data_IF_602698461021
#
_entry.id   IF_602698461021
#
_cell.length_a   1.000
_cell.length_b   1.000
_cell.length_c   1.000
_cell.angle_alpha   90.00
_cell.angle_beta   90.00
_cell.angle_gamma   90.00
#
_symmetry.space_group_name_H-M   'P 1'
#
loop_
_entity.id
_entity.type
_entity.pdbx_description
1 polymer ?
#
# COMPACT_ATOMS: atom_id res chain seq x y z
N UNK A 1 -24.31 2.61 17.58
CA UNK A 1 -24.23 1.70 16.44
C UNK A 1 -24.25 0.55 17.01
N UNK A 2 -24.97 -0.77 16.81
CA UNK A 2 -25.40 -1.80 17.23
C UNK A 2 -25.23 -2.96 16.59
N UNK A 3 -24.88 -4.14 16.97
CA UNK A 3 -24.82 -5.40 16.25
C UNK A 3 -25.81 -5.31 14.76
N UNK A 4 -25.30 -5.28 13.53
CA UNK A 4 -26.15 -5.39 12.12
C UNK A 4 -25.95 -3.68 11.74
N UNK A 5 -25.16 -3.05 12.01
CA UNK A 5 -25.39 -1.50 11.36
C UNK A 5 -24.02 -1.89 10.68
N UNK A 6 -22.65 -2.63 10.99
CA UNK A 6 -21.89 -2.48 10.04
C UNK A 6 -21.77 -2.44 8.52
N UNK A 7 -21.15 -1.73 7.65
CA UNK A 7 -21.51 -1.60 6.18
C UNK A 7 -22.52 -0.62 6.07
N UNK A 8 -23.76 -0.27 6.99
CA UNK A 8 -24.51 0.91 7.30
C UNK A 8 -24.32 2.04 7.01
N UNK A 9 -24.56 3.27 6.09
CA UNK A 9 -24.61 4.51 6.21
C UNK A 9 -24.19 5.51 7.27
N UNK A 10 -23.47 5.94 7.38
CA UNK A 10 -23.07 7.43 8.37
C UNK A 10 -23.87 8.44 7.48
N UNK A 11 -25.28 9.50 8.09
CA UNK A 11 -25.24 10.56 7.17
C UNK A 11 -25.23 11.75 8.29
N UNK A 12 -25.19 13.13 7.40
CA UNK A 12 -25.64 14.15 8.22
C UNK A 12 -26.93 14.61 8.62
N UNK A 13 -27.72 15.45 8.91
CA UNK A 13 -28.51 15.97 8.92
C UNK A 13 -28.92 16.49 7.62
N UNK A 14 -28.46 16.74 6.88
CA UNK A 14 -28.52 17.26 5.18
C UNK A 14 -29.12 15.58 4.09
N UNK A 15 -28.78 14.85 4.99
CA UNK A 15 -28.59 13.64 4.14
C UNK A 15 -27.40 13.02 3.41
N UNK A 16 -26.22 13.91 3.62
CA UNK A 16 -25.04 13.57 2.59
C UNK A 16 -24.44 12.20 3.92
N UNK A 17 -23.43 11.65 3.09
CA UNK A 17 -22.93 10.58 3.69
C UNK A 17 -21.57 11.28 4.28
N UNK A 18 -21.49 10.94 5.24
CA UNK A 18 -20.07 11.32 5.72
C UNK A 18 -19.05 10.15 6.70
N UNK A 19 -19.73 8.89 6.19
CA UNK A 19 -18.97 7.25 7.02
C UNK A 19 -19.94 6.44 6.74
N UNK A 20 -19.02 4.70 6.89
CA UNK A 20 -19.13 3.84 6.31
C UNK A 20 -19.44 3.16 8.08
N UNK A 21 -20.32 3.12 8.73
CA UNK A 21 -19.82 2.21 10.00
C UNK A 21 -19.25 0.90 10.04
N UNK A 22 -18.50 0.63 10.81
CA UNK A 22 -17.73 -0.74 10.80
C UNK A 22 -17.55 -1.63 11.91
N UNK A 23 -17.44 -0.23 12.84
CA UNK A 23 -16.86 -1.30 14.71
C UNK A 23 -17.53 -0.51 15.47
N UNK A 24 -17.39 -1.41 16.48
CA UNK A 24 -17.60 -0.93 17.92
C UNK A 24 -16.68 -1.69 18.81
N UNK A 25 -16.35 -0.01 20.19
CA UNK A 25 -15.55 -0.87 21.30
C UNK A 25 -16.76 -1.63 21.82
N UNK A 26 -16.63 -2.64 22.48
CA UNK A 26 -17.22 -3.58 23.36
C UNK A 26 -16.63 -4.68 23.63
N UNK A 27 -16.62 -4.52 24.75
CA UNK A 27 -16.23 -5.85 25.75
C UNK A 27 -17.51 -7.16 25.98
N UNK A 28 -18.76 -7.12 25.38
CA UNK A 28 -19.71 -7.49 25.48
C UNK A 28 -20.34 -7.96 23.90
N UNK A 29 -19.87 -7.10 23.20
CA UNK A 29 -21.04 -7.05 21.90
C UNK A 29 -21.58 -6.40 21.99
N UNK A 30 -22.27 -5.49 22.87
CA UNK A 30 -23.02 -5.03 22.71
C UNK A 30 -22.76 -3.04 22.75
N UNK A 31 -23.34 -2.20 22.54
CA UNK A 31 -23.10 -0.49 22.28
C UNK A 31 -22.19 -0.46 23.61
N UNK A 32 -21.60 -0.20 23.66
CA UNK A 32 -20.81 0.71 25.07
C UNK A 32 -20.08 1.90 25.20
N UNK A 33 -20.55 2.60 24.31
CA UNK A 33 -20.70 4.29 24.02
C UNK A 33 -19.64 4.60 23.09
N UNK A 34 -18.52 3.57 22.51
CA UNK A 34 -18.03 4.19 21.36
C UNK A 34 -18.18 3.23 19.99
N UNK A 35 -18.29 3.82 19.07
CA UNK A 35 -18.67 3.68 17.42
C UNK A 35 -17.40 4.07 16.62
N UNK A 36 -17.04 3.55 16.06
CA UNK A 36 -16.27 3.62 14.53
C UNK A 36 -16.80 3.75 13.41
N UNK A 37 -16.60 4.85 12.20
CA UNK A 37 -17.13 4.58 11.11
C UNK A 37 -15.64 4.79 10.10
N UNK A 38 -15.66 4.24 8.85
CA UNK A 38 -14.55 4.72 7.85
C UNK A 38 -15.01 6.06 7.11
N UNK A 39 -14.49 7.50 7.54
CA UNK A 39 -14.43 8.71 6.67
C UNK A 39 -15.28 8.68 5.18
N UNK A 40 -16.14 9.02 4.66
CA UNK A 40 -16.62 8.68 3.33
C UNK A 40 -15.78 9.10 2.10
N UNK A 41 -15.21 10.17 2.28
CA UNK A 41 -13.82 10.29 1.31
C UNK A 41 -12.75 9.32 1.68
N UNK A 42 -12.32 8.56 2.55
CA UNK A 42 -11.46 7.74 2.40
C UNK A 42 -12.08 6.37 1.66
N UNK A 43 -13.13 6.13 1.54
CA UNK A 43 -14.20 5.07 1.44
C UNK A 43 -14.17 5.03 -0.45
N UNK A 44 -14.31 6.36 -0.31
CA UNK A 44 -14.87 6.78 -1.89
C UNK A 44 -12.83 6.37 -2.70
N UNK A 45 -11.94 6.98 -1.91
CA UNK A 45 -10.69 6.85 -2.19
C UNK A 45 -10.38 5.13 -2.49
N UNK A 46 -10.91 4.96 -1.54
CA UNK A 46 -10.23 3.03 -1.31
C UNK A 46 -11.37 2.04 -2.75
N UNK A 47 -12.66 2.72 -2.65
CA UNK A 47 -13.80 2.18 -3.66
C UNK A 47 -13.13 2.29 -5.29
N UNK A 48 -12.53 3.64 -5.34
CA UNK A 48 -12.16 4.04 -6.62
C UNK A 48 -10.94 3.38 -7.45
N UNK A 49 -10.02 3.46 -6.28
CA UNK A 49 -8.80 2.39 -6.27
C UNK A 49 -8.94 1.02 -7.20
N UNK A 50 -9.83 0.55 -5.98
CA UNK A 50 -10.29 -1.10 -6.30
C UNK A 50 -10.96 -1.15 -7.62
N UNK A 51 -11.65 -0.36 -8.06
CA UNK A 51 -12.44 -0.01 -9.15
C UNK A 51 -11.42 0.10 -10.53
N UNK A 52 -10.19 0.57 -10.59
CA UNK A 52 -9.51 1.19 -11.17
C UNK A 52 -8.13 0.26 -11.17
N UNK A 53 -7.48 0.21 -10.16
CA UNK A 53 -6.39 -0.86 -10.20
C UNK A 53 -6.50 -2.28 -9.71
N UNK A 54 -7.74 -2.27 -9.44
CA UNK A 54 -8.01 -3.49 -8.33
C UNK A 54 -7.35 -4.16 -7.07
N UNK A 55 -6.97 -2.61 -6.43
CA UNK A 55 -5.90 -2.81 -4.97
C UNK A 55 -5.72 -1.20 -5.06
N UNK A 56 -5.70 -1.25 -3.61
CA UNK A 56 -5.85 -0.22 -3.07
C UNK A 56 -4.13 0.72 -3.22
N UNK A 57 -4.73 1.66 -3.76
CA UNK A 57 -2.99 2.37 -3.69
C UNK A 57 -2.78 3.30 -2.48
N UNK A 58 -1.76 2.65 -1.90
CA UNK A 58 -1.51 3.50 0.02
C UNK A 58 -0.04 3.89 -0.61
N UNK A 59 0.09 5.30 -0.39
CA UNK A 59 1.47 6.51 -0.34
C UNK A 59 1.36 6.27 0.84
N UNK A 60 2.64 6.44 0.97
CA UNK A 60 4.09 5.80 1.69
C UNK A 60 5.03 7.33 1.94
N UNK A 61 5.36 7.95 2.97
CA UNK A 61 6.15 8.55 3.71
C UNK A 61 7.55 8.25 3.33
N UNK A 62 7.42 6.89 3.99
CA UNK A 62 8.84 6.44 4.68
C UNK A 62 9.47 7.00 5.79
N UNK A 63 8.73 7.09 6.80
CA UNK A 63 9.14 7.17 7.72
C UNK A 63 8.77 6.22 9.24
N UNK A 64 9.73 5.92 10.36
CA UNK A 64 9.35 5.03 11.71
C UNK A 64 8.84 6.56 12.14
N UNK A 65 7.43 6.38 13.08
CA UNK A 65 7.07 7.43 14.25
C UNK A 65 7.18 6.63 15.74
N UNK A 66 8.02 7.85 16.40
CA UNK A 66 7.72 7.36 17.79
C UNK A 66 6.63 6.79 18.49
N UNK A 67 6.51 5.64 19.29
CA UNK A 67 5.84 4.87 19.48
C UNK A 67 4.50 5.48 19.99
N UNK A 68 4.75 6.58 20.80
CA UNK A 68 4.17 7.37 21.86
C UNK A 68 3.22 8.83 21.59
N UNK A 69 2.43 9.28 21.98
CA UNK A 69 2.30 10.81 21.73
C UNK A 69 3.27 11.46 22.34
N UNK A 70 3.77 12.96 21.04
CA UNK A 70 4.44 13.78 22.58
C UNK A 70 3.92 14.45 23.21
N UNK A 71 4.53 13.94 24.89
CA UNK A 71 4.07 14.43 26.18
C UNK A 71 5.30 15.27 26.42
N UNK A 72 4.96 15.81 27.39
CA UNK A 72 6.32 16.89 27.79
C UNK A 72 7.51 15.98 28.49
N UNK A 73 6.86 15.15 29.14
CA UNK A 73 8.36 14.07 29.62
C UNK A 73 9.00 12.85 28.72
N UNK A 74 8.26 12.46 27.60
CA UNK A 74 8.54 11.73 26.25
C UNK A 74 9.47 13.21 25.11
N UNK A 75 8.36 14.38 25.33
CA UNK A 75 9.73 15.30 24.32
C UNK A 75 11.07 15.59 24.91
N UNK A 76 11.32 15.15 26.50
CA UNK A 76 12.04 15.45 27.39
C UNK A 76 13.49 14.25 26.72
N UNK A 77 12.78 13.08 26.70
CA UNK A 77 13.12 12.43 26.79
C UNK A 77 14.16 12.07 25.19
N UNK A 78 13.26 12.33 24.21
CA UNK A 78 13.47 12.63 22.77
C UNK A 78 14.50 14.00 22.24
N UNK A 79 14.61 14.85 23.21
CA UNK A 79 15.31 16.04 23.78
C UNK A 79 14.76 17.20 22.50
N UNK A 80 13.66 17.07 22.33
CA UNK A 80 12.57 18.35 21.76
C UNK A 80 12.01 19.00 22.72
N UNK A 81 11.62 20.37 22.46
CA UNK A 81 10.72 21.37 22.81
C UNK A 81 9.45 20.84 22.37
N UNK A 82 9.01 20.22 21.47
CA UNK A 82 7.87 20.04 20.86
C UNK A 82 7.04 18.75 21.71
N UNK A 83 5.45 18.82 21.71
CA UNK A 83 4.94 18.42 22.88
C UNK A 83 4.23 18.15 21.92
N UNK A 84 3.80 18.44 20.98
CA UNK A 84 2.97 17.56 19.77
C UNK A 84 3.30 17.63 18.46
N UNK A 85 2.53 16.82 17.51
CA UNK A 85 3.14 16.33 16.51
C UNK A 85 3.68 14.76 15.97
N UNK A 86 3.91 14.61 15.07
CA UNK A 86 4.36 13.28 14.49
C UNK A 86 6.26 13.52 15.09
N UNK A 87 6.94 12.90 15.92
CA UNK A 87 8.43 12.73 15.80
C UNK A 87 8.67 11.46 14.99
N UNK A 88 9.88 12.24 14.14
CA UNK A 88 10.52 11.24 13.05
C UNK A 88 11.53 10.35 13.54
N UNK A 89 11.49 9.13 13.98
CA UNK A 89 12.23 8.55 15.31
C UNK A 89 13.16 7.99 14.24
N UNK A 90 12.87 7.50 12.82
CA UNK A 90 14.09 7.43 11.90
C UNK A 90 13.08 7.40 10.49
N UNK A 91 14.36 8.07 9.45
CA UNK A 91 13.99 7.58 8.01
C UNK A 91 14.59 6.44 7.08
N UNK A 92 13.80 6.34 6.43
CA UNK A 92 13.80 5.05 5.32
C UNK A 92 15.29 5.60 4.13
N UNK A 93 16.18 4.91 4.55
CA UNK A 93 16.77 5.14 3.43
C UNK A 93 16.42 5.11 1.84
N UNK A 94 16.59 6.31 1.28
CA UNK A 94 15.48 6.40 -0.43
C UNK A 94 13.88 6.31 -0.55
N UNK A 95 13.22 6.57 0.51
CA UNK A 95 12.35 6.74 1.02
C UNK A 95 12.00 8.34 0.23
N UNK A 96 10.70 8.36 0.39
CA UNK A 96 9.92 9.64 0.11
C UNK A 96 10.29 10.92 1.64
N UNK A 97 10.47 10.98 2.22
CA UNK A 97 10.87 11.70 3.59
C UNK A 97 12.07 12.23 3.30
N UNK A 98 13.45 10.97 3.04
CA UNK A 98 14.70 11.01 3.05
C UNK A 98 15.13 11.68 1.49
N UNK A 99 14.57 11.65 0.55
CA UNK A 99 14.33 12.33 -0.91
C UNK A 99 14.18 13.90 -0.66
N UNK A 100 13.00 14.32 0.20
CA UNK A 100 12.43 15.59 0.63
C UNK A 100 13.25 16.09 1.79
N UNK A 101 14.13 15.25 2.38
CA UNK A 101 15.46 16.09 3.37
C UNK A 101 14.88 15.96 4.46
N UNK A 102 13.50 15.29 4.95
CA UNK A 102 13.01 14.75 6.26
C UNK A 102 14.43 13.79 6.72
N UNK A 103 14.70 14.25 8.06
CA UNK A 103 15.54 14.40 9.13
C UNK A 103 14.81 13.30 10.55
N UNK A 104 15.64 12.23 10.96
CA UNK A 104 15.66 11.95 12.42
C UNK A 104 15.55 12.83 12.92
N UNK A 105 14.45 13.18 14.35
CA UNK A 105 14.27 14.00 15.11
C UNK A 105 13.95 15.49 14.57
N UNK A 106 13.10 15.22 13.40
CA UNK A 106 12.10 16.44 12.81
C UNK A 106 10.74 15.85 13.59
N UNK A 107 9.70 16.86 13.85
CA UNK A 107 8.31 16.79 13.95
C UNK A 107 7.43 17.33 13.20
N UNK A 108 7.18 16.67 12.42
CA UNK A 108 6.21 16.95 11.78
C UNK A 108 4.49 17.52 12.02
N UNK A 109 4.49 18.61 11.51
CA UNK A 109 3.31 19.54 12.34
C UNK A 109 2.36 19.91 11.47
N UNK A 110 2.23 19.76 9.92
CA UNK A 110 1.55 20.37 8.99
C UNK A 110 1.50 19.42 8.01
N UNK A 111 0.37 18.94 6.78
CA UNK A 111 0.36 18.02 6.08
C UNK A 111 -0.54 19.10 4.93
N UNK A 112 -0.06 19.55 4.21
CA UNK A 112 -0.76 20.65 3.26
C UNK A 112 -1.41 21.35 3.77
N UNK A 113 -0.70 22.17 4.99
CA UNK A 113 -1.35 23.22 5.68
C UNK A 113 -2.17 22.71 6.77
N UNK A 114 -2.32 21.41 6.77
CA UNK A 114 -3.77 20.81 7.70
C UNK A 114 -2.45 20.18 9.21
N UNK A 115 -3.12 20.91 9.94
CA UNK A 115 -1.88 20.75 11.50
C UNK A 115 -2.51 19.45 11.65
N UNK A 116 -1.30 18.46 12.05
CA UNK A 116 -1.28 17.32 12.32
C UNK A 116 -0.46 17.49 14.07
N UNK A 117 -1.05 16.49 14.97
CA UNK A 117 -1.29 16.21 16.27
C UNK A 117 -0.26 14.98 16.92
N UNK A 118 -1.62 13.85 15.96
CA UNK A 118 -1.23 12.42 16.43
C UNK A 118 -1.10 11.29 15.15
N UNK A 119 -0.69 10.47 15.39
CA UNK A 119 -0.79 9.74 14.63
C UNK A 119 -1.69 9.12 13.59
N UNK A 120 -3.41 8.73 14.15
CA UNK A 120 -4.46 8.66 13.12
C UNK A 120 -4.81 9.88 12.37
N UNK A 121 -4.38 11.13 12.70
CA UNK A 121 -4.64 12.32 11.84
C UNK A 121 -3.65 12.43 11.11
N UNK A 122 -2.28 11.73 11.38
CA UNK A 122 -1.24 11.91 9.78
C UNK A 122 -1.58 10.90 9.03
N UNK A 123 -1.63 9.47 9.70
CA UNK A 123 -2.48 8.51 8.89
C UNK A 123 -3.48 8.56 7.86
N UNK A 124 -4.40 9.59 8.49
CA UNK A 124 -5.29 9.77 7.78
C UNK A 124 -5.62 10.72 6.89
N UNK A 125 -4.51 12.33 7.15
CA UNK A 125 -4.33 12.74 6.10
C UNK A 125 -3.46 11.91 4.54
N UNK A 126 -2.11 11.37 5.04
CA UNK A 126 -1.37 10.36 3.78
C UNK A 126 -3.02 9.52 3.39
N UNK A 127 -3.49 8.35 3.86
CA UNK A 127 -4.56 7.92 3.25
C UNK A 127 -5.32 8.59 1.78
N UNK A 128 -5.25 9.78 1.85
CA UNK A 128 -6.22 10.95 0.86
C UNK A 128 -5.62 11.08 -0.46
N UNK A 129 -4.12 10.28 -0.51
CA UNK A 129 -3.10 10.48 -1.53
C UNK A 129 -3.01 9.69 -1.94
N UNK A 130 -2.50 9.38 -3.17
CA UNK A 130 -1.81 8.73 -4.39
C UNK A 130 -0.11 8.45 -4.39
N UNK A 131 0.65 7.30 -4.89
CA UNK A 131 1.56 7.20 -4.89
C UNK A 131 1.73 8.10 -5.90
N UNK A 132 2.70 8.92 -5.69
CA UNK A 132 3.35 10.47 -7.26
C UNK A 132 2.82 11.35 -6.95
N UNK A 133 1.81 11.55 -5.73
CA UNK A 133 1.34 12.74 -5.25
C UNK A 133 2.55 13.56 -4.46
N UNK A 134 2.58 15.10 -4.35
CA UNK A 134 3.72 16.00 -4.00
C UNK A 134 2.84 16.51 -3.12
N UNK A 135 3.06 16.40 -1.63
CA UNK A 135 2.10 17.18 -0.42
C UNK A 135 3.54 18.15 -0.32
N UNK A 136 2.74 19.39 0.90
CA UNK A 136 3.83 20.11 1.39
C UNK A 136 3.58 19.83 2.91
N UNK A 137 4.44 19.47 3.53
CA UNK A 137 5.11 18.97 4.66
C UNK A 137 6.07 19.88 5.68
N UNK A 138 5.34 20.50 6.46
CA UNK A 138 5.79 21.42 7.67
C UNK A 138 6.59 20.13 8.60
N UNK A 139 7.95 20.72 9.04
CA UNK A 139 8.47 19.90 10.10
C UNK A 139 8.82 21.66 10.88
N UNK A 140 9.30 20.40 12.44
CA UNK A 140 9.58 21.56 13.14
C UNK A 140 11.03 21.02 13.34
N UNK A 141 12.32 21.67 13.23
CA UNK A 141 14.11 21.03 13.26
C UNK A 141 14.47 21.90 14.18
N UNK A 142 15.05 21.67 15.23
CA UNK A 142 15.48 22.38 16.48
C UNK A 142 14.82 23.81 16.62
N UNK A 143 13.34 23.80 16.59
CA UNK A 143 12.40 24.97 16.98
C UNK A 143 12.17 25.74 15.83
N UNK A 144 13.06 25.41 14.48
CA UNK A 144 12.32 26.08 14.26
C UNK A 144 11.38 25.15 12.27
N UNK A 145 10.28 25.80 12.05
CA UNK A 145 9.62 25.70 11.16
C UNK A 145 10.26 25.60 9.77
N UNK A 146 10.40 24.33 8.86
CA UNK A 146 10.48 24.04 7.51
C UNK A 146 9.48 23.62 6.49
N UNK A 147 9.05 23.88 5.72
CA UNK A 147 8.44 23.56 4.52
C UNK A 147 9.27 22.78 3.86
N UNK A 148 8.51 21.18 3.46
CA UNK A 148 9.49 20.19 2.31
C UNK A 148 8.09 19.89 1.54
N UNK A 149 8.66 19.58 0.22
CA UNK A 149 7.97 18.78 -0.33
C UNK A 149 8.25 17.53 -0.80
N UNK A 150 7.35 16.65 -0.47
CA UNK A 150 7.73 15.27 -0.56
C UNK A 150 6.64 14.80 -1.46
N UNK A 151 7.18 13.79 -2.51
CA UNK A 151 7.20 13.15 -3.31
C UNK A 151 6.42 12.18 -2.76
N UNK A 152 5.19 11.21 -2.14
CA UNK A 152 4.99 9.90 -1.93
C UNK A 152 5.31 8.62 -2.54
N UNK A 153 5.76 7.97 -2.03
CA UNK A 153 6.12 6.67 -2.96
C UNK A 153 5.02 5.68 -2.56
N UNK A 154 4.54 4.31 -3.35
CA UNK A 154 4.18 3.02 -3.02
C UNK A 154 4.94 2.51 -1.56
N UNK A 155 4.50 1.55 -1.24
CA UNK A 155 4.88 0.19 -0.83
C UNK A 155 5.83 -0.21 -0.79
N UNK A 156 6.44 -0.14 -2.29
CA UNK A 156 7.76 -0.75 -2.92
C UNK A 156 8.99 0.40 -2.91
N UNK A 157 8.57 1.65 -2.48
CA UNK A 157 9.57 2.71 -2.85
C UNK A 157 9.32 3.46 -4.14
N UNK A 158 8.34 3.31 -4.99
CA UNK A 158 8.27 3.49 -6.41
C UNK A 158 6.94 4.41 -6.02
N UNK A 159 6.85 5.77 -6.97
CA UNK A 159 6.21 7.22 -7.92
C UNK A 159 4.97 6.16 -8.20
N UNK A 160 5.27 4.91 -8.85
CA UNK A 160 4.16 4.12 -10.11
C UNK A 160 2.99 3.87 -9.35
N UNK A 161 1.91 3.78 -9.67
CA UNK A 161 0.19 3.04 -9.31
C UNK A 161 1.08 2.07 -9.48
N UNK A 162 0.31 1.04 -8.37
CA UNK A 162 0.52 -0.37 -8.64
C UNK A 162 -1.17 -1.04 -9.20
N UNK A 163 -1.08 -1.47 -10.36
CA UNK A 163 -2.33 -2.24 -11.41
C UNK A 163 -1.92 -3.55 -11.13
N UNK A 164 -2.88 -3.89 -10.41
CA UNK A 164 -3.17 -5.53 -9.97
C UNK A 164 -4.08 -6.07 -11.50
N UNK A 165 -4.60 -5.41 -12.36
CA UNK A 165 -5.27 -5.68 -13.47
C UNK A 165 -4.27 -5.77 -14.33
N UNK A 166 -3.04 -5.45 -14.64
CA UNK A 166 -2.04 -6.18 -15.31
C UNK A 166 -1.95 -7.13 -15.51
N UNK A 167 -2.50 -8.33 -14.65
CA UNK A 167 -2.52 -9.29 -15.07
C UNK A 167 -3.62 -10.27 -15.62
N UNK A 168 -4.91 -9.32 -16.07
CA UNK A 168 -5.86 -9.45 -16.62
C UNK A 168 -5.31 -9.31 -18.27
N UNK A 169 -4.41 -8.49 -18.03
CA UNK A 169 -4.00 -7.63 -19.70
C UNK A 169 -2.94 -9.24 -20.58
N UNK A 170 -2.47 -10.00 -19.59
CA UNK A 170 -2.12 -10.98 -19.97
C UNK A 170 -3.16 -12.43 -20.10
N UNK A 171 -3.88 -11.92 -19.63
CA UNK A 171 -5.19 -13.06 -20.06
C UNK A 171 -5.17 -14.28 -18.57
N UNK A 172 -4.64 -14.15 -17.62
CA UNK A 172 -4.15 -14.61 -16.55
C UNK A 172 -4.16 -14.58 -15.33
N UNK A 173 -5.41 -15.14 -14.73
CA UNK A 173 -5.91 -14.91 -12.91
C UNK A 173 -4.60 -15.41 -12.38
N UNK A 174 -3.72 -14.96 -11.52
CA UNK A 174 -3.02 -15.67 -10.37
C UNK A 174 -3.13 -15.16 -9.12
N UNK A 175 -3.00 -16.37 -8.45
CA UNK A 175 -2.97 -16.46 -6.43
C UNK A 175 -1.32 -16.60 -6.10
N UNK A 176 -1.14 -16.09 -4.76
CA UNK A 176 -0.27 -16.03 -3.75
C UNK A 176 0.15 -17.88 -3.77
N UNK A 177 0.98 -18.62 -3.66
CA UNK A 177 1.23 -19.97 -3.58
C UNK A 177 0.11 -20.42 -1.66
N UNK A 178 -0.40 -21.43 -1.95
CA UNK A 178 -0.89 -22.02 -0.84
C UNK A 178 0.18 -22.28 0.10
N UNK A 179 0.48 -22.82 1.33
CA UNK A 179 1.63 -23.65 2.28
C UNK A 179 2.02 -24.91 1.65
N UNK A 180 0.70 -25.58 1.11
CA UNK A 180 0.96 -26.86 0.43
C UNK A 180 1.50 -26.99 -1.37
N UNK A 181 1.07 -25.93 -1.81
CA UNK A 181 2.34 -25.95 -3.22
C UNK A 181 3.58 -25.18 -2.53
N UNK A 182 4.14 -24.69 -1.63
CA UNK A 182 5.32 -24.34 -0.97
C UNK A 182 6.54 -25.27 -0.67
N UNK A 183 5.40 -26.13 -0.01
CA UNK A 183 6.07 -27.00 0.40
C UNK A 183 6.30 -28.50 -0.69
N UNK A 184 5.33 -28.48 -1.53
CA UNK A 184 5.53 -29.12 -2.83
C UNK A 184 6.93 -29.16 -3.36
N UNK A 185 6.62 -28.00 -3.84
CA UNK A 185 7.67 -27.47 -4.88
C UNK A 185 8.91 -26.84 -4.65
N UNK A 186 8.85 -26.75 -2.81
CA UNK A 186 10.02 -26.16 -2.16
C UNK A 186 10.25 -24.67 -2.56
N UNK A 187 9.17 -24.23 -2.63
CA UNK A 187 9.54 -22.64 -3.14
C UNK A 187 9.11 -21.82 -1.70
N UNK A 188 10.00 -20.74 -1.63
CA UNK A 188 9.56 -19.61 -0.99
C UNK A 188 8.55 -18.68 -1.38
N UNK A 189 8.27 -18.41 -2.77
CA UNK A 189 7.38 -17.44 -3.32
C UNK A 189 6.96 -17.68 -4.60
N UNK A 190 6.19 -17.33 -5.07
CA UNK A 190 5.67 -17.34 -6.28
C UNK A 190 3.74 -17.05 -6.88
N UNK A 191 3.84 -16.66 -7.83
CA UNK A 191 2.41 -16.87 -8.12
C UNK A 191 2.17 -18.08 -8.80
N UNK A 192 0.50 -18.79 -8.73
CA UNK A 192 0.01 -20.16 -9.34
C UNK A 192 -1.28 -19.36 -10.19
N UNK A 193 -1.16 -19.81 -11.57
CA UNK A 193 -1.98 -19.62 -12.33
C UNK A 193 -2.98 -20.11 -12.13
N UNK A 194 -4.47 -19.44 -12.01
CA UNK A 194 -5.91 -20.28 -11.59
C UNK A 194 -6.46 -19.95 -12.13
N UNK A 195 -6.55 -19.07 -13.55
CA UNK A 195 -7.23 -19.02 -14.67
C UNK A 195 -6.68 -18.78 -15.79
N UNK A 196 -6.87 -19.11 -16.57
CA UNK A 196 -6.30 -18.35 -18.21
C UNK A 196 -7.22 -17.99 -19.23
N UNK A 197 -7.17 -16.98 -19.90
CA UNK A 197 -7.90 -16.60 -21.09
C UNK A 197 -7.11 -16.71 -22.34
N UNK A 198 -7.49 -16.06 -23.66
CA UNK A 198 -6.72 -15.88 -24.49
C UNK A 198 -6.42 -15.11 -24.24
N UNK A 199 -4.96 -14.31 -24.35
CA UNK A 199 -4.05 -13.69 -24.46
C UNK A 199 -2.42 -13.93 -23.83
N UNK A 200 -1.15 -12.95 -23.63
CA UNK A 200 -0.08 -13.07 -24.33
C UNK A 200 0.24 -14.42 -23.38
N UNK A 201 0.21 -14.97 -21.98
CA UNK A 201 0.46 -16.03 -21.58
C UNK A 201 0.17 -17.57 -22.36
N UNK A 202 -1.71 -17.63 -22.98
CA UNK A 202 -1.67 -18.14 -23.24
C UNK A 202 -1.23 -18.81 -24.54
N UNK A 203 -0.50 -18.08 -25.46
CA UNK A 203 -0.35 -17.97 -26.50
C UNK A 203 1.15 -18.28 -26.35
N UNK A 204 2.31 -18.15 -25.36
CA UNK A 204 3.19 -18.81 -25.23
C UNK A 204 3.37 -20.16 -24.76
N UNK A 205 2.11 -21.03 -24.43
CA UNK A 205 1.55 -21.90 -23.66
C UNK A 205 1.74 -22.24 -22.45
N UNK A 206 1.34 -21.03 -21.38
CA UNK A 206 1.20 -21.07 -19.96
C UNK A 206 -0.61 -21.62 -20.14
N UNK A 207 -0.83 -22.21 -18.70
CA UNK A 207 -1.81 -23.09 -18.57
C UNK A 207 -2.24 -23.08 -17.02
N UNK A 208 -2.97 -23.37 -16.78
CA UNK A 208 -3.90 -23.42 -15.25
C UNK A 208 -2.81 -24.18 -14.46
N UNK A 209 -2.35 -23.97 -13.13
CA UNK A 209 -1.64 -24.72 -12.13
C UNK A 209 -0.02 -24.38 -12.77
N UNK A 210 0.33 -23.43 -13.40
CA UNK A 210 1.90 -23.38 -13.72
C UNK A 210 2.08 -22.12 -12.48
N UNK A 211 3.17 -21.75 -11.88
CA UNK A 211 3.67 -21.01 -10.65
C UNK A 211 4.99 -20.20 -11.84
N UNK A 212 4.35 -18.89 -11.26
CA UNK A 212 5.56 -18.41 -12.10
C UNK A 212 6.53 -17.68 -10.80
N UNK A 213 7.75 -17.97 -11.22
CA UNK A 213 8.69 -17.59 -9.89
C UNK A 213 9.84 -16.31 -10.27
N UNK A 214 10.34 -16.32 -11.76
CA UNK A 214 11.06 -15.22 -11.83
C UNK A 214 10.29 -14.56 -13.32
N UNK A 215 10.48 -13.38 -13.50
CA UNK A 215 10.67 -12.64 -14.80
C UNK A 215 11.69 -11.98 -15.06
N UNK A 216 12.70 -12.26 -16.40
CA UNK A 216 13.92 -11.62 -16.51
C UNK A 216 14.56 -12.47 -15.14
N UNK A 217 15.33 -11.38 -14.75
CA UNK A 217 16.38 -11.80 -13.71
C UNK A 217 15.58 -11.17 -12.40
N UNK A 218 14.42 -10.93 -11.94
CA UNK A 218 13.64 -10.47 -10.86
C UNK A 218 12.52 -11.70 -10.00
N UNK A 219 13.26 -12.01 -9.39
CA UNK A 219 12.30 -12.94 -8.37
C UNK A 219 10.93 -12.90 -7.78
N UNK A 220 9.91 -13.71 -8.03
CA UNK A 220 8.77 -13.45 -7.90
C UNK A 220 7.90 -13.76 -6.98
N UNK A 221 7.50 -13.39 -5.41
CA UNK A 221 6.86 -13.60 -4.33
C UNK A 221 5.98 -13.75 -4.17
N UNK A 222 4.75 -12.89 -5.11
CA UNK A 222 3.71 -12.25 -4.75
C UNK A 222 3.22 -11.79 -6.17
N UNK A 223 2.08 -11.45 -6.33
CA UNK A 223 0.80 -10.76 -7.53
C UNK A 223 1.83 -9.39 -7.77
N UNK A 224 2.10 -8.54 -6.79
CA UNK A 224 2.58 -7.07 -6.93
C UNK A 224 4.42 -7.06 -7.35
N UNK A 225 4.85 -7.75 -6.81
CA UNK A 225 6.05 -8.60 -7.85
C UNK A 225 5.87 -8.58 -9.06
N UNK A 226 4.68 -9.92 -9.69
CA UNK A 226 4.87 -9.79 -10.81
C UNK A 226 4.59 -8.68 -12.01
N UNK A 227 3.44 -7.97 -11.06
CA UNK A 227 2.94 -6.75 -11.91
C UNK A 227 4.46 -5.72 -12.29
N UNK A 228 5.12 -5.57 -10.97
CA UNK A 228 6.22 -4.70 -10.86
C UNK A 228 7.45 -5.12 -12.46
N UNK A 229 7.58 -6.73 -12.38
CA UNK A 229 8.31 -7.16 -13.71
C UNK A 229 8.11 -6.65 -14.27
N UNK A 230 6.74 -7.19 -14.87
CA UNK A 230 5.97 -7.28 -16.15
C UNK A 230 6.28 -5.59 -16.26
N UNK A 231 5.89 -4.66 -15.74
CA UNK A 231 5.84 -3.10 -16.09
C UNK A 231 7.58 -2.99 -16.30
N UNK A 232 8.61 -3.08 -15.54
CA UNK A 232 9.90 -2.94 -15.87
C UNK A 232 10.27 -3.10 -17.31
N UNK A 233 9.85 -4.71 -17.99
CA UNK A 233 10.15 -4.96 -18.54
C UNK A 233 9.15 -5.21 -20.41
N UNK A 234 8.19 -3.86 -19.59
CA UNK A 234 7.37 -3.49 -20.65
C UNK A 234 7.67 -2.94 -22.36
N UNK A 235 9.01 -2.58 -22.62
CA UNK A 235 9.39 -2.36 -23.57
C UNK A 235 10.82 -3.37 -24.04
N UNK A 236 10.83 -4.47 -23.26
CA UNK A 236 11.88 -5.58 -23.78
C UNK A 236 11.00 -6.84 -23.66
N UNK A 237 12.12 -7.71 -24.42
CA UNK A 237 11.33 -8.96 -24.40
C UNK A 237 11.42 -9.60 -22.84
N UNK A 238 9.96 -10.34 -22.20
CA UNK A 238 10.54 -11.32 -21.40
C UNK A 238 10.64 -12.52 -21.13
N UNK A 239 11.55 -12.72 -20.21
CA UNK A 239 11.83 -14.30 -20.38
C UNK A 239 10.94 -14.70 -19.04
N UNK A 240 10.14 -15.56 -18.95
CA UNK A 240 8.96 -15.80 -17.70
C UNK A 240 9.48 -17.24 -17.39
N UNK A 241 10.09 -17.73 -16.05
CA UNK A 241 10.62 -18.87 -15.68
C UNK A 241 9.40 -19.55 -14.76
N UNK A 242 9.10 -20.28 -14.93
CA UNK A 242 7.43 -20.95 -14.30
C UNK A 242 7.88 -22.63 -13.60
N UNK A 243 7.64 -23.27 -12.72
CA UNK A 243 7.25 -24.43 -12.36
C UNK A 243 5.87 -24.98 -13.27
N UNK A 244 5.98 -25.95 -13.92
CA UNK A 244 5.05 -26.70 -14.53
C UNK A 244 4.28 -27.35 -13.03
N UNK A 245 2.70 -27.98 -13.67
CA UNK A 245 2.01 -28.98 -12.45
C UNK A 245 2.96 -29.98 -12.30
N UNK A 246 3.68 -30.50 -13.23
CA UNK A 246 4.68 -31.62 -12.67
C UNK A 246 5.94 -30.89 -12.60
N UNK A 247 6.17 -29.98 -11.51
CA UNK A 247 7.05 -29.98 -10.94
C UNK A 247 8.65 -29.49 -11.79
N UNK A 248 8.52 -29.38 -13.25
CA UNK A 248 9.56 -29.37 -13.92
C UNK A 248 9.50 -27.01 -13.98
N UNK A 249 10.79 -27.03 -14.32
CA UNK A 249 11.70 -25.76 -14.48
C UNK A 249 11.23 -25.78 -16.04
N UNK A 250 10.70 -24.85 -16.39
CA UNK A 250 10.40 -24.44 -17.32
C UNK A 250 10.27 -22.39 -18.18
N UNK A 251 10.79 -22.51 -19.21
CA UNK A 251 11.06 -21.23 -19.91
C UNK A 251 10.19 -20.56 -20.81
N UNK A 252 9.64 -19.40 -20.97
CA UNK A 252 8.55 -18.71 -21.92
C UNK A 252 8.87 -17.65 -22.24
N UNK A 253 9.53 -17.03 -23.56
CA UNK A 253 9.62 -15.70 -24.14
C UNK A 253 8.39 -14.88 -24.32
N UNK A 254 8.23 -14.05 -23.52
CA UNK A 254 6.91 -13.51 -24.18
C UNK A 254 7.46 -11.85 -24.49
N UNK A 255 6.95 -11.19 -25.37
CA UNK A 255 6.96 -9.93 -25.91
C UNK A 255 5.26 -9.22 -25.54
N UNK A 256 5.85 -8.28 -24.75
CA UNK A 256 4.58 -7.05 -24.53
C UNK A 256 4.83 -6.29 -25.40
N UNK A 257 5.40 -5.92 -26.63
CA UNK A 257 4.92 -4.87 -27.96
C UNK A 257 3.86 -5.33 -28.58
N UNK A 258 3.31 -3.98 -28.36
CA UNK A 258 1.67 -3.94 -28.98
C UNK A 258 2.19 -3.94 -30.82
#
# INVERSE_FOLDING_TARGET
VNPGNSGGALVNAKGELIGINTAIESPTGSYSGYSFAVPSNIARKIVGDLKEFGTVQRAMMGISMWRDELTPAVAKELGTDEVSGIYVYEVIPNGAAAKAGIKKGDVIKRINGIEIKTRPEFQGQLAKYHPGATISVTVSRGGKLKDLDVVLQNTYGDVALVDKNYTGILGATVEPLSREDRYRYRLNGGVKIIDIKNGPFKAIGLDEGYIIVKINNTVIYDKDDLVRALKAAENEGVLVTTISPRGRVEYYALSLQN
#
